data_IF_226616642758
#
_entry.id   IF_226616642758
#
_cell.length_a   1.000
_cell.length_b   1.000
_cell.length_c   1.000
_cell.angle_alpha   90.00
_cell.angle_beta   90.00
_cell.angle_gamma   90.00
#
_symmetry.space_group_name_H-M   'P 1'
#
loop_
_entity.id
_entity.type
_entity.pdbx_description
1 polymer ?
#
# COMPACT_ATOMS: atom_id res chain seq x y z
N UNK A 1 58.70 -5.98 -28.61
CA UNK A 1 58.01 -5.27 -28.35
C UNK A 1 56.43 -5.17 -28.89
N UNK A 2 55.63 -4.27 -28.64
CA UNK A 2 54.14 -4.59 -28.75
C UNK A 2 53.78 -3.88 -29.92
N UNK A 3 52.37 -4.98 -30.32
CA UNK A 3 52.08 -3.76 -31.39
C UNK A 3 51.27 -2.32 -31.30
N UNK A 4 51.11 -1.72 -31.96
CA UNK A 4 50.27 -0.44 -31.70
C UNK A 4 48.98 -0.11 -32.75
N UNK A 5 47.82 -0.28 -31.97
CA UNK A 5 47.21 0.37 -32.25
C UNK A 5 47.08 1.03 -33.61
N UNK A 6 45.32 0.47 -34.07
CA UNK A 6 44.51 1.53 -35.32
C UNK A 6 43.00 1.91 -34.94
N UNK A 7 42.83 2.86 -34.65
CA UNK A 7 41.81 3.59 -34.77
C UNK A 7 40.92 3.75 -36.19
N UNK A 8 40.22 3.31 -36.35
CA UNK A 8 39.04 3.73 -37.85
C UNK A 8 37.51 3.75 -37.57
N UNK A 9 37.36 5.17 -37.40
CA UNK A 9 36.04 5.48 -37.97
C UNK A 9 35.45 5.22 -38.89
N UNK A 10 33.93 4.85 -38.58
CA UNK A 10 32.49 4.32 -39.70
C UNK A 10 31.39 5.29 -39.29
N UNK A 11 31.02 6.31 -40.13
CA UNK A 11 30.24 6.62 -40.47
C UNK A 11 29.11 6.38 -40.50
N UNK A 12 27.69 7.08 -40.31
CA UNK A 12 26.20 6.70 -40.75
C UNK A 12 25.80 6.29 -41.45
N UNK A 13 24.86 5.78 -42.28
CA UNK A 13 22.84 6.17 -43.07
C UNK A 13 22.42 4.58 -43.58
N UNK A 14 21.23 4.53 -42.96
CA UNK A 14 19.87 4.25 -43.78
C UNK A 14 19.45 3.62 -44.17
N UNK A 15 18.97 2.79 -43.62
CA UNK A 15 16.97 3.28 -43.64
C UNK A 15 16.56 2.65 -45.45
N UNK A 16 15.26 1.78 -45.40
CA UNK A 16 14.05 1.67 -46.16
C UNK A 16 13.77 0.17 -45.64
N UNK A 17 12.48 -0.11 -45.08
CA UNK A 17 10.97 0.20 -44.87
C UNK A 17 10.14 -0.38 -46.29
N UNK A 18 9.17 -0.67 -45.65
CA UNK A 18 7.84 -1.88 -46.03
C UNK A 18 7.64 -3.42 -46.83
N UNK A 19 6.53 -3.87 -45.98
CA UNK A 19 4.70 -3.39 -45.89
C UNK A 19 4.06 -4.60 -45.65
N UNK A 20 3.29 -4.13 -44.84
CA UNK A 20 1.69 -4.68 -44.97
C UNK A 20 1.15 -5.86 -45.30
N UNK A 21 0.25 -6.69 -44.95
CA UNK A 21 -1.71 -6.53 -43.94
C UNK A 21 -1.65 -7.47 -43.95
N UNK A 22 -3.07 -7.57 -42.74
CA UNK A 22 -4.06 -6.78 -43.00
C UNK A 22 -5.15 -7.48 -41.86
N UNK A 23 -6.05 -6.40 -41.44
CA UNK A 23 -7.21 -6.04 -40.69
C UNK A 23 -8.42 -7.42 -40.11
N UNK A 24 -8.52 -7.68 -39.05
CA UNK A 24 -10.11 -7.24 -38.85
C UNK A 24 -10.22 -6.69 -37.31
N UNK A 25 -11.14 -5.49 -37.37
CA UNK A 25 -12.33 -5.26 -36.67
C UNK A 25 -13.33 -6.27 -35.54
N UNK A 26 -13.44 -6.51 -34.39
CA UNK A 26 -14.41 -6.81 -33.85
C UNK A 26 -14.03 -6.20 -32.65
N UNK A 27 -15.65 -5.39 -32.00
CA UNK A 27 -15.75 -4.80 -31.04
C UNK A 27 -16.16 -5.86 -30.02
N UNK A 28 -15.66 -5.72 -28.71
CA UNK A 28 -16.36 -6.31 -27.74
C UNK A 28 -16.37 -5.73 -26.24
N UNK A 29 -16.85 -4.72 -25.94
CA UNK A 29 -17.11 -4.16 -24.60
C UNK A 29 -17.72 -5.16 -23.89
N UNK A 30 -16.78 -5.33 -22.98
CA UNK A 30 -17.23 -6.22 -21.62
C UNK A 30 -16.10 -6.28 -20.61
N UNK A 31 -15.82 -5.69 -19.55
CA UNK A 31 -15.26 -5.92 -18.32
C UNK A 31 -14.19 -6.20 -18.41
N UNK A 32 -13.00 -5.15 -18.42
CA UNK A 32 -11.68 -5.53 -17.79
C UNK A 32 -11.18 -4.68 -16.58
N UNK A 33 -12.10 -3.77 -15.89
CA UNK A 33 -11.59 -3.06 -14.96
C UNK A 33 -10.90 -3.64 -13.59
N UNK A 34 -10.72 -5.15 -13.41
CA UNK A 34 -9.88 -6.07 -12.50
C UNK A 34 -8.58 -5.81 -12.76
N UNK A 35 -8.08 -6.07 -13.67
CA UNK A 35 -6.57 -6.20 -14.03
C UNK A 35 -6.24 -4.55 -14.43
N UNK A 36 -6.38 -3.22 -14.59
CA UNK A 36 -5.82 -2.33 -14.49
C UNK A 36 -5.65 -1.61 -13.15
N UNK A 37 -7.03 -2.61 -12.24
CA UNK A 37 -6.41 -1.98 -10.62
C UNK A 37 -5.66 -2.77 -9.79
N UNK A 38 -5.26 -3.98 -10.25
CA UNK A 38 -4.28 -4.16 -9.63
C UNK A 38 -3.00 -4.24 -10.28
N UNK A 39 -2.68 -3.75 -11.53
CA UNK A 39 -1.37 -3.16 -12.03
C UNK A 39 -1.09 -1.42 -11.59
N UNK A 40 -2.14 -0.89 -10.89
CA UNK A 40 -2.38 0.81 -10.15
C UNK A 40 -1.97 0.53 -8.84
N UNK A 41 -2.17 -0.74 -8.26
CA UNK A 41 -1.78 -1.01 -6.67
C UNK A 41 -0.37 -1.75 -7.31
N UNK A 42 0.30 -2.14 -7.31
CA UNK A 42 1.47 -2.87 -7.81
C UNK A 42 2.01 -1.86 -7.97
N UNK A 43 1.91 -0.70 -8.69
CA UNK A 43 2.80 0.12 -9.11
C UNK A 43 2.89 1.39 -7.78
N UNK A 44 1.76 1.39 -7.27
CA UNK A 44 1.80 2.03 -5.38
C UNK A 44 2.21 1.83 -4.91
N UNK A 45 3.01 -0.10 -4.62
CA UNK A 45 3.69 -0.55 -3.76
C UNK A 45 4.95 0.01 -4.30
N UNK A 46 5.65 -0.59 -5.66
CA UNK A 46 6.50 -0.02 -6.31
C UNK A 46 7.40 1.26 -6.02
N UNK A 47 6.70 2.65 -6.02
CA UNK A 47 6.00 3.93 -5.67
C UNK A 47 6.89 4.07 -4.51
N UNK A 48 6.32 3.65 -3.42
CA UNK A 48 6.02 3.45 -1.89
C UNK A 48 7.67 3.09 -1.58
N UNK A 49 7.74 2.36 -1.88
CA UNK A 49 9.25 1.75 -1.56
C UNK A 49 10.25 2.21 -2.30
N UNK A 50 9.87 2.91 -3.82
CA UNK A 50 10.89 4.00 -3.76
C UNK A 50 11.79 4.94 -3.06
N UNK A 51 10.41 5.49 -2.78
CA UNK A 51 10.48 7.01 -1.92
C UNK A 51 10.67 6.58 -0.50
N UNK A 52 10.66 5.17 0.41
CA UNK A 52 11.30 4.56 1.50
C UNK A 52 12.78 4.51 0.96
N UNK A 53 13.05 4.44 0.05
CA UNK A 53 14.71 3.97 -0.21
C UNK A 53 15.54 5.38 0.14
N UNK A 54 14.82 6.38 -1.03
CA UNK A 54 15.33 7.93 -1.16
C UNK A 54 15.02 8.50 0.32
N UNK A 55 14.53 7.95 1.04
CA UNK A 55 14.35 9.45 2.33
C UNK A 55 15.34 8.28 3.45
N UNK A 56 15.32 7.15 3.30
CA UNK A 56 16.65 6.13 3.78
C UNK A 56 17.87 6.48 3.72
N UNK A 57 18.36 6.76 2.41
CA UNK A 57 19.45 7.21 2.44
C UNK A 57 19.41 8.27 2.56
N UNK A 58 19.23 9.42 2.21
CA UNK A 58 18.87 10.69 2.87
C UNK A 58 19.31 10.77 4.26
N UNK A 59 18.24 10.01 4.87
CA UNK A 59 18.48 10.33 6.70
C UNK A 59 19.92 9.52 7.18
N UNK A 60 20.41 8.91 6.23
CA UNK A 60 21.71 7.90 6.77
C UNK A 60 23.12 9.34 6.45
N UNK A 61 22.76 9.97 5.72
CA UNK A 61 23.92 11.40 5.72
C UNK A 61 25.24 10.96 5.46
N UNK A 62 25.22 9.92 4.48
CA UNK A 62 26.63 9.27 3.93
C UNK A 62 26.62 9.25 2.28
N UNK A 63 25.95 10.14 1.88
CA UNK A 63 25.50 10.66 0.19
C UNK A 63 26.83 12.00 0.20
N UNK A 64 26.67 12.12 -1.41
CA UNK A 64 27.59 13.10 -1.45
C UNK A 64 26.51 14.36 -1.96
N UNK A 65 26.87 15.54 -1.57
CA UNK A 65 26.01 16.94 -1.81
C UNK A 65 24.85 16.89 -3.29
N UNK A 66 26.02 16.28 -4.31
CA UNK A 66 25.06 16.26 -5.40
C UNK A 66 24.18 14.85 -5.42
N UNK A 67 24.84 13.72 -5.23
CA UNK A 67 23.95 13.14 -4.64
C UNK A 67 22.32 13.20 -3.78
N UNK A 68 22.53 13.85 -2.64
CA UNK A 68 21.30 14.70 -1.65
C UNK A 68 20.93 15.04 -2.78
N UNK A 69 21.17 16.18 -3.20
CA UNK A 69 20.36 17.45 -4.50
C UNK A 69 19.40 16.53 -5.40
N UNK A 70 20.10 15.20 -6.15
CA UNK A 70 19.07 14.56 -6.89
C UNK A 70 18.54 13.53 -5.99
N UNK A 71 18.81 13.13 -5.20
CA UNK A 71 17.56 12.11 -4.61
C UNK A 71 16.69 12.94 -3.62
N UNK A 72 16.93 14.00 -3.62
CA UNK A 72 15.77 15.32 -3.06
C UNK A 72 14.92 15.60 -4.21
N UNK A 73 15.59 15.77 -4.92
CA UNK A 73 14.76 16.16 -6.61
C UNK A 73 13.81 15.19 -6.77
N UNK A 74 14.13 14.00 -7.18
CA UNK A 74 13.61 12.79 -7.57
C UNK A 74 12.89 12.52 -6.34
N UNK A 75 12.58 12.78 -4.90
CA UNK A 75 11.84 12.54 -3.80
C UNK A 75 10.50 13.51 -4.15
N UNK A 76 10.38 15.03 -4.64
CA UNK A 76 9.71 15.71 -4.51
C UNK A 76 8.80 15.74 -6.14
N UNK A 77 9.83 14.92 -6.83
CA UNK A 77 8.79 14.15 -8.04
C UNK A 77 7.84 13.52 -7.92
N UNK A 78 8.62 12.17 -6.95
CA UNK A 78 7.44 11.23 -6.89
C UNK A 78 6.50 11.33 -6.25
N UNK A 79 6.93 11.93 -4.92
CA UNK A 79 5.78 12.57 -3.54
C UNK A 79 4.30 13.45 -4.57
N UNK A 80 4.61 14.44 -5.51
CA UNK A 80 3.78 15.03 -6.62
C UNK A 80 2.19 14.31 -6.88
N UNK A 81 1.79 15.17 -6.36
CA UNK A 81 0.54 14.30 -7.72
C UNK A 81 -0.01 14.99 -8.82
N UNK A 82 0.59 15.88 -8.87
CA UNK A 82 0.44 16.81 -10.37
C UNK A 82 1.82 15.62 -11.42
N UNK A 83 2.17 15.00 -11.14
CA UNK A 83 3.60 14.27 -11.65
C UNK A 83 2.18 12.69 -12.11
N UNK A 84 2.87 12.52 -13.89
CA UNK A 84 1.92 11.36 -14.23
C UNK A 84 2.56 10.22 -14.16
N UNK A 85 2.05 8.93 -14.08
CA UNK A 85 2.66 7.98 -13.76
C UNK A 85 3.82 7.56 -14.52
N UNK A 86 3.95 7.58 -16.20
CA UNK A 86 5.23 7.11 -16.43
C UNK A 86 6.57 7.88 -16.31
N UNK A 87 5.88 9.43 -15.81
CA UNK A 87 7.17 10.64 -15.60
C UNK A 87 7.54 9.75 -13.82
N UNK A 88 6.58 9.86 -13.53
CA UNK A 88 7.22 8.69 -11.94
C UNK A 88 8.27 7.35 -12.18
N UNK A 89 8.06 6.44 -13.01
CA UNK A 89 8.44 5.49 -13.48
C UNK A 89 9.67 5.72 -14.20
N UNK A 90 10.24 6.93 -14.79
CA UNK A 90 11.55 7.31 -15.26
C UNK A 90 12.51 7.35 -14.39
N UNK A 91 11.46 8.23 -12.93
CA UNK A 91 12.48 8.94 -11.99
C UNK A 91 12.99 7.52 -11.53
N UNK A 92 11.89 6.53 -11.18
CA UNK A 92 12.57 5.42 -10.30
C UNK A 92 13.66 4.60 -11.02
N UNK A 93 12.74 4.46 -12.10
CA UNK A 93 14.43 3.77 -12.84
C UNK A 93 15.78 4.65 -13.06
N UNK A 94 15.79 5.95 -13.30
CA UNK A 94 16.74 6.40 -13.24
C UNK A 94 17.92 6.39 -11.95
N UNK A 95 16.55 6.76 -10.68
CA UNK A 95 17.55 6.87 -9.54
C UNK A 95 17.63 5.06 -9.05
N UNK A 96 17.04 4.18 -9.27
CA UNK A 96 17.53 3.12 -8.74
C UNK A 96 17.85 1.74 -9.73
N UNK A 97 17.72 2.02 -11.08
CA UNK A 97 17.20 0.81 -11.86
C UNK A 97 16.38 0.19 -11.77
N UNK A 98 16.52 -0.79 -11.99
CA UNK A 98 15.69 -2.25 -11.65
C UNK A 98 15.18 -2.00 -10.51
N UNK A 99 14.42 -1.16 -9.64
CA UNK A 99 13.99 -1.32 -8.76
C UNK A 99 12.84 -2.68 -8.02
N UNK A 100 11.82 -3.69 -9.12
CA UNK A 100 11.79 -4.78 -8.45
C UNK A 100 12.93 -6.08 -8.25
N UNK A 101 13.86 -5.72 -9.07
CA UNK A 101 15.27 -6.54 -8.38
C UNK A 101 15.50 -6.54 -6.93
N UNK A 102 15.34 -5.58 -6.86
CA UNK A 102 15.88 -4.70 -5.21
C UNK A 102 14.97 -4.88 -3.80
N UNK A 103 13.62 -4.52 -4.42
CA UNK A 103 12.57 -5.11 -3.52
C UNK A 103 12.53 -6.53 -2.98
N UNK A 104 12.80 -7.47 -4.19
CA UNK A 104 12.73 -9.19 -3.74
C UNK A 104 13.90 -9.29 -3.29
N UNK A 105 15.40 -8.61 -3.04
CA UNK A 105 16.65 -8.98 -2.73
C UNK A 105 16.07 -8.46 -1.33
N UNK A 106 15.81 -7.31 -0.32
CA UNK A 106 15.62 -6.90 0.41
C UNK A 106 14.51 -7.72 1.48
N UNK A 107 13.59 -7.76 0.47
CA UNK A 107 12.51 -8.84 0.84
C UNK A 107 13.26 -10.10 1.47
N UNK A 108 14.05 -10.79 0.67
CA UNK A 108 14.96 -12.39 1.29
C UNK A 108 15.76 -12.15 2.16
N UNK A 109 16.45 -10.61 2.44
CA UNK A 109 17.13 -10.34 3.02
C UNK A 109 16.38 -10.16 4.92
N UNK A 110 15.10 -9.65 4.78
CA UNK A 110 14.58 -9.30 6.07
C UNK A 110 13.47 -10.53 6.47
N UNK A 111 12.84 -11.57 5.42
CA UNK A 111 12.87 -13.02 6.20
C UNK A 111 13.93 -13.79 6.48
N UNK A 112 15.08 -13.99 5.91
CA UNK A 112 16.20 -14.17 6.47
C UNK A 112 16.74 -14.17 8.20
N UNK A 113 16.86 -12.45 8.39
CA UNK A 113 16.99 -11.80 9.32
C UNK A 113 15.31 -12.14 10.29
N UNK A 114 14.37 -12.13 9.81
CA UNK A 114 13.43 -12.31 10.42
C UNK A 114 13.76 -14.40 11.19
N UNK A 115 14.07 -14.98 10.27
CA UNK A 115 14.38 -16.64 10.88
C UNK A 115 15.41 -16.25 11.76
N UNK A 116 16.52 -15.50 11.73
CA UNK A 116 17.91 -15.43 12.61
C UNK A 116 17.53 -14.62 13.98
N UNK A 117 15.74 -13.98 14.30
CA UNK A 117 15.35 -13.29 15.39
C UNK A 117 15.38 -14.51 16.67
N UNK A 118 16.19 -14.67 17.02
CA UNK A 118 15.98 -15.90 18.27
C UNK A 118 15.48 -14.41 19.85
N UNK A 119 14.07 -15.07 19.94
CA UNK A 119 13.73 -14.43 21.34
C UNK A 119 14.48 -14.88 22.09
N UNK A 120 15.19 -14.21 23.38
CA UNK A 120 16.18 -14.98 24.34
C UNK A 120 15.19 -14.51 25.66
N UNK A 121 15.07 -15.31 26.47
CA UNK A 121 13.90 -14.87 27.91
C UNK A 121 14.78 -14.09 28.62
N UNK A 122 13.72 -13.29 28.64
CA UNK A 122 14.65 -11.79 29.48
C UNK A 122 15.11 -12.27 30.95
N UNK A 123 15.77 -12.12 31.03
CA UNK A 123 16.74 -12.10 32.10
C UNK A 123 16.02 -11.21 33.73
N UNK A 124 15.97 -11.96 34.81
CA UNK A 124 15.14 -11.15 35.96
C UNK A 124 16.25 -10.04 36.40
N UNK A 125 15.74 -8.63 36.16
CA UNK A 125 16.59 -7.37 36.49
C UNK A 125 15.44 -7.28 37.93
N UNK A 126 16.27 -7.60 39.35
CA UNK A 126 16.06 -7.29 40.02
C UNK A 126 15.18 -5.72 40.47
N UNK A 127 15.40 -4.47 39.75
CA UNK A 127 14.74 -3.72 39.63
C UNK A 127 14.18 -3.24 38.84
N UNK A 128 13.23 -4.19 38.49
CA UNK A 128 11.89 -3.95 37.69
C UNK A 128 10.45 -4.27 38.80
N UNK A 129 9.88 -3.51 39.33
CA UNK A 129 8.45 -3.43 39.76
C UNK A 129 7.52 -3.97 39.11
N UNK A 130 7.00 -5.35 39.11
CA UNK A 130 5.53 -5.46 38.43
C UNK A 130 4.36 -4.59 39.34
N UNK A 131 4.13 -4.11 38.63
CA UNK A 131 3.03 -2.74 38.67
C UNK A 131 1.77 -3.78 38.52
N UNK A 132 0.52 -4.29 39.12
CA UNK A 132 -0.82 -5.14 39.32
C UNK A 132 -1.55 -4.02 38.79
N UNK A 133 -2.10 -4.24 37.69
CA UNK A 133 -3.54 -3.33 36.50
C UNK A 133 -4.59 -3.53 37.77
N UNK A 134 -5.02 -3.81 38.65
CA UNK A 134 -5.92 -3.78 39.67
C UNK A 134 -5.29 -3.64 41.17
N UNK A 135 -5.20 -2.07 41.42
CA UNK A 135 -5.65 -1.79 42.66
C UNK A 135 -5.76 -0.29 42.79
N UNK A 136 -6.67 -0.40 41.80
CA UNK A 136 -7.41 1.20 42.04
C UNK A 136 -8.43 0.69 42.75
N UNK A 137 -8.19 0.64 44.17
CA UNK A 137 -9.42 1.00 45.32
C UNK A 137 -9.70 2.56 44.99
N UNK A 138 -10.72 2.62 44.26
CA UNK A 138 -11.31 4.38 44.42
C UNK A 138 -11.96 4.75 45.55
N UNK A 139 -10.37 5.16 46.28
CA UNK A 139 -10.73 5.80 47.63
C UNK A 139 -11.18 7.13 46.99
N UNK A 140 -12.38 7.73 47.74
CA UNK A 140 -12.79 9.36 46.87
C UNK A 140 -12.09 9.81 46.74
N UNK A 141 -12.54 10.61 45.48
CA UNK A 141 -12.62 12.04 45.10
C UNK A 141 -11.30 11.80 43.44
N UNK A 142 -12.04 11.94 42.60
CA UNK A 142 -11.09 11.99 41.60
C UNK A 142 -10.65 10.96 40.26
N UNK A 143 -11.71 10.35 39.71
CA UNK A 143 -11.61 9.01 39.26
C UNK A 143 -11.15 9.59 37.83
N UNK A 144 -9.97 9.00 37.46
CA UNK A 144 -9.12 8.69 35.87
C UNK A 144 -10.23 8.28 35.13
N UNK A 145 -10.57 8.96 34.69
CA UNK A 145 -11.69 8.42 33.41
C UNK A 145 -11.22 8.84 32.17
N UNK A 146 -10.83 7.20 31.21
CA UNK A 146 -10.35 7.54 30.41
C UNK A 146 -11.67 7.87 29.01
N UNK A 147 -11.21 9.18 28.68
CA UNK A 147 -12.77 9.57 28.38
C UNK A 147 -13.49 9.08 26.53
N UNK A 148 -14.38 7.56 27.46
CA UNK A 148 -15.23 7.14 26.59
C UNK A 148 -16.48 7.46 26.94
N UNK A 149 -17.25 8.16 26.13
CA UNK A 149 -18.89 8.38 27.01
C UNK A 149 -19.32 6.91 27.19
N UNK A 150 -19.76 6.69 28.02
CA UNK A 150 -20.72 5.73 28.71
C UNK A 150 -22.31 6.37 28.45
N UNK A 151 -23.13 6.37 27.76
CA UNK A 151 -24.12 6.70 27.52
C UNK A 151 -24.99 5.95 28.57
N UNK A 152 -25.28 6.23 29.83
CA UNK A 152 -25.64 5.56 30.88
C UNK A 152 -27.33 6.04 30.23
N UNK A 153 -28.14 5.40 29.66
CA UNK A 153 -29.64 5.21 29.83
C UNK A 153 -30.23 5.45 31.46
N UNK A 154 -30.24 6.39 32.11
CA UNK A 154 -31.29 6.63 33.06
C UNK A 154 -31.46 8.12 33.65
N UNK A 155 -32.86 8.12 33.39
CA UNK A 155 -33.39 9.63 33.47
C UNK A 155 -33.36 9.99 35.14
N UNK A 156 -32.59 11.45 35.04
CA UNK A 156 -32.83 12.32 35.67
C UNK A 156 -33.14 13.58 34.93
N UNK A 157 -33.77 14.81 34.39
CA UNK A 157 -33.47 16.04 34.34
C UNK A 157 -32.62 16.71 34.89
N UNK A 158 -32.01 17.41 34.10
CA UNK A 158 -31.62 19.18 34.32
C UNK A 158 -31.00 19.80 33.88
N UNK A 159 -31.68 20.32 32.31
CA UNK A 159 -31.11 21.71 31.78
C UNK A 159 -29.63 22.39 31.88
N UNK A 160 -28.45 22.03 30.86
CA UNK A 160 -27.68 22.90 30.41
C UNK A 160 -27.30 22.48 28.77
N UNK A 161 -26.72 23.19 28.29
CA UNK A 161 -26.55 23.16 26.73
C UNK A 161 -27.87 23.31 25.54
N UNK A 162 -28.89 23.90 25.69
CA UNK A 162 -29.31 24.63 25.17
C UNK A 162 -28.43 26.13 24.46
N UNK A 163 -28.21 25.70 22.99
CA UNK A 163 -27.52 26.57 22.42
C UNK A 163 -26.00 25.92 21.09
N UNK A 164 -26.22 24.90 20.64
CA UNK A 164 -24.90 24.23 19.98
C UNK A 164 -25.11 23.58 18.75
N UNK A 165 -26.35 23.62 18.35
CA UNK A 165 -26.82 22.37 17.17
C UNK A 165 -27.84 23.48 16.88
N UNK A 166 -27.89 24.56 15.75
CA UNK A 166 -28.82 24.72 15.04
C UNK A 166 -28.36 24.86 13.35
N UNK A 167 -27.63 24.09 13.01
CA UNK A 167 -27.50 24.06 11.49
C UNK A 167 -27.07 22.36 11.34
N UNK A 168 -27.64 21.68 10.42
CA UNK A 168 -27.49 20.61 9.98
C UNK A 168 -27.63 19.42 10.41
N UNK A 169 -28.97 18.42 10.47
CA UNK A 169 -29.17 17.37 9.52
C UNK A 169 -30.34 16.71 9.86
N UNK A 170 -31.34 17.40 8.54
CA UNK A 170 -32.29 16.96 8.63
C UNK A 170 -32.38 15.66 7.49
N UNK A 171 -32.98 14.82 8.30
CA UNK A 171 -33.19 13.63 7.13
C UNK A 171 -32.72 12.42 7.40
N UNK A 172 -32.47 11.32 8.33
CA UNK A 172 -32.96 10.02 8.44
C UNK A 172 -34.01 9.38 9.11
N UNK A 173 -35.17 9.62 8.73
CA UNK A 173 -36.01 8.57 9.67
C UNK A 173 -35.74 7.06 9.03
N UNK A 174 -34.90 6.49 10.71
CA UNK A 174 -35.17 4.87 10.64
C UNK A 174 -36.72 4.13 10.39
N UNK A 175 -36.98 3.30 9.84
CA UNK A 175 -37.56 2.02 10.26
C UNK A 175 -36.65 0.85 10.34
N UNK A 176 -36.63 0.97 11.63
CA UNK A 176 -36.18 -0.36 12.10
C UNK A 176 -36.99 -1.38 11.92
N UNK A 177 -36.48 -2.79 11.41
CA UNK A 177 -37.06 -3.77 11.72
C UNK A 177 -35.96 -4.59 12.31
N UNK A 178 -36.01 -5.63 13.06
CA UNK A 178 -35.47 -6.75 13.57
C UNK A 178 -35.25 -7.83 12.50
N UNK A 179 -34.29 -8.08 11.61
CA UNK A 179 -33.96 -9.37 10.98
C UNK A 179 -33.04 -10.57 11.40
N UNK A 180 -33.15 -10.55 12.67
CA UNK A 180 -32.57 -12.08 13.11
C UNK A 180 -33.58 -12.97 12.83
N UNK A 181 -33.96 -13.16 11.71
CA UNK A 181 -34.94 -14.28 11.36
C UNK A 181 -34.09 -14.96 9.56
N UNK A 182 -33.43 -15.81 9.90
CA UNK A 182 -33.56 -16.61 9.11
C UNK A 182 -32.24 -16.51 7.78
N UNK A 183 -31.16 -17.14 8.06
CA UNK A 183 -30.14 -17.52 6.67
C UNK A 183 -30.46 -18.82 6.39
N UNK A 184 -30.99 -18.87 5.43
CA UNK A 184 -31.77 -20.21 4.79
C UNK A 184 -30.53 -21.20 3.78
N UNK A 185 -30.36 -21.70 3.86
CA UNK A 185 -29.08 -22.09 2.99
C UNK A 185 -29.88 -22.77 2.12
N UNK A 186 -29.70 -22.44 0.66
CA UNK A 186 -30.24 -23.28 -0.67
C UNK A 186 -29.19 -24.21 -0.50
N UNK A 187 -29.32 -25.44 -1.12
CA UNK A 187 -28.12 -26.34 -1.77
C UNK A 187 -28.83 -26.30 -3.47
N UNK A 188 -26.88 -25.61 -3.34
CA UNK A 188 -27.00 -25.37 -4.76
C UNK A 188 -27.69 -26.71 -5.89
N UNK A 189 -28.62 -25.96 -6.59
CA UNK A 189 -29.36 -27.06 -8.08
C UNK A 189 -28.10 -27.84 -9.16
N UNK A 190 -26.64 -26.89 -9.07
CA UNK A 190 -25.58 -27.50 -10.05
C UNK A 190 -26.19 -26.89 -11.42
N UNK A 191 -26.49 -25.87 -11.34
CA UNK A 191 -27.12 -25.02 -12.47
C UNK A 191 -25.69 -24.39 -12.68
N UNK A 192 -24.80 -24.08 -12.05
CA UNK A 192 -23.83 -23.35 -12.30
C UNK A 192 -22.20 -24.37 -12.65
N UNK A 193 -21.97 -25.13 -13.80
CA UNK A 193 -20.86 -25.76 -13.92
C UNK A 193 -20.35 -25.42 -15.29
N UNK A 194 -19.01 -24.99 -14.74
CA UNK A 194 -17.59 -24.68 -15.57
C UNK A 194 -17.69 -25.73 -16.62
N UNK A 195 -18.28 -25.23 -18.23
CA UNK A 195 -17.94 -25.89 -19.11
C UNK A 195 -16.59 -26.31 -19.12
N UNK A 196 -15.63 -27.18 -18.54
CA UNK A 196 -14.08 -27.27 -19.61
C UNK A 196 -14.54 -28.49 -20.22
N UNK A 197 -14.44 -27.85 -22.05
CA UNK A 197 -14.37 -28.81 -22.81
C UNK A 197 -12.70 -29.38 -23.05
N UNK A 198 -12.85 -31.07 -23.03
CA UNK A 198 -12.06 -31.56 -23.18
C UNK A 198 -10.89 -31.68 -24.77
N UNK A 199 -11.33 -31.02 -25.21
CA UNK A 199 -11.47 -31.67 -27.08
C UNK A 199 -10.67 -30.98 -28.05
N UNK A 200 -9.53 -30.26 -27.01
CA UNK A 200 -8.73 -29.18 -27.56
C UNK A 200 -7.48 -30.04 -27.04
N UNK A 201 -7.60 -31.75 -27.15
CA UNK A 201 -5.84 -32.04 -27.79
C UNK A 201 -5.75 -33.51 -28.29
N UNK A 202 -5.66 -32.51 -29.76
CA UNK A 202 -4.92 -33.40 -30.60
C UNK A 202 -4.80 -32.51 -31.52
#
# INVERSE_FOLDING_TARGET
MPPKVGTKHSTVKSKTHVSNGKSSTERSSSSTPTLSSELEQQFEIELCWCIQQLQIALKSGKLNNKQAHDHTKALNTLMSNSSTMVKKRQVMRLSFGDYRAKMTEEDKKRSQNALRMTVKPAEPNKKTVFIKKSAFVCSNENTFKFNFACADDSSTNDTILNTAVKHMNSFNDNKNQDLTKNAHFVPSDNSFRFNFDPSETS
#
